data_IF_462848107601
#
_entry.id   IF_462848107601
#
_cell.length_a   1.000
_cell.length_b   1.000
_cell.length_c   1.000
_cell.angle_alpha   90.00
_cell.angle_beta   90.00
_cell.angle_gamma   90.00
#
_symmetry.space_group_name_H-M   'P 1'
#
loop_
_entity.id
_entity.type
_entity.pdbx_description
1 polymer ?
#
# COMPACT_ATOMS: atom_id res chain seq x y z
N UNK A 1 8.83 -44.81 15.07
CA UNK A 1 7.59 -43.78 13.80
C UNK A 1 8.52 -42.50 13.25
N UNK A 2 9.17 -42.62 12.59
CA UNK A 2 10.02 -41.33 12.03
C UNK A 2 8.90 -40.67 11.08
N UNK A 3 8.59 -39.37 11.32
CA UNK A 3 7.93 -38.80 10.49
C UNK A 3 9.08 -38.35 9.48
N UNK A 4 8.81 -38.12 8.23
CA UNK A 4 9.61 -38.70 7.08
C UNK A 4 10.04 -36.55 7.16
N UNK A 5 11.02 -36.46 7.01
CA UNK A 5 12.12 -34.74 6.99
C UNK A 5 11.41 -34.57 5.57
N UNK A 6 10.42 -33.03 5.74
CA UNK A 6 10.01 -32.21 4.65
C UNK A 6 11.13 -32.20 3.95
N UNK A 7 11.07 -32.77 2.49
CA UNK A 7 12.14 -32.08 1.60
C UNK A 7 12.06 -30.60 1.80
N UNK A 8 13.04 -29.71 2.27
CA UNK A 8 13.24 -28.26 1.99
C UNK A 8 13.97 -27.80 0.48
N UNK A 9 12.79 -27.37 -0.18
CA UNK A 9 13.44 -26.60 -1.50
C UNK A 9 13.88 -25.19 -1.43
N UNK A 10 15.28 -25.34 -2.02
CA UNK A 10 16.37 -23.92 -1.67
C UNK A 10 16.00 -22.90 -2.98
N UNK A 11 16.23 -21.71 -3.17
CA UNK A 11 16.34 -20.89 -4.17
C UNK A 11 17.58 -20.58 -4.06
N UNK A 12 18.41 -21.08 -5.53
CA UNK A 12 20.31 -21.07 -5.56
C UNK A 12 20.78 -19.66 -5.55
N UNK A 13 19.70 -18.40 -6.15
CA UNK A 13 20.78 -17.25 -6.35
C UNK A 13 20.67 -16.42 -5.39
N UNK A 14 20.54 -16.55 -4.44
CA UNK A 14 20.93 -15.76 -3.02
C UNK A 14 22.32 -16.55 -2.48
N UNK A 15 23.26 -15.82 -2.17
CA UNK A 15 24.31 -16.22 -1.28
C UNK A 15 24.47 -17.50 -0.19
N UNK A 16 23.49 -17.79 0.08
CA UNK A 16 23.10 -18.41 1.38
C UNK A 16 22.04 -19.52 1.40
N UNK A 17 20.92 -19.41 0.07
CA UNK A 17 19.59 -20.27 -0.96
C UNK A 17 18.76 -20.45 0.32
N UNK A 18 17.69 -19.60 0.22
CA UNK A 18 16.94 -19.04 0.61
C UNK A 18 15.66 -19.98 0.48
N UNK A 19 14.88 -20.94 1.40
CA UNK A 19 13.88 -21.70 1.39
C UNK A 19 12.80 -21.55 0.65
N UNK A 20 11.81 -22.24 0.04
CA UNK A 20 10.81 -21.38 -0.67
C UNK A 20 10.03 -21.70 0.04
N UNK A 21 8.88 -20.43 -0.05
CA UNK A 21 7.83 -20.15 0.81
C UNK A 21 6.58 -19.98 -0.30
N UNK A 22 6.05 -20.83 0.09
CA UNK A 22 4.70 -20.69 -0.33
C UNK A 22 3.21 -19.55 0.31
N UNK A 23 4.08 -18.97 1.51
CA UNK A 23 3.25 -17.63 1.54
C UNK A 23 4.22 -16.63 1.12
N UNK A 24 5.33 -16.59 0.28
CA UNK A 24 5.75 -15.50 -0.34
C UNK A 24 4.72 -15.87 -2.07
N UNK A 25 4.96 -16.83 -2.10
CA UNK A 25 4.64 -17.04 -3.57
C UNK A 25 3.01 -16.65 -3.34
N UNK A 26 2.17 -17.57 -2.56
CA UNK A 26 0.68 -16.88 -2.28
C UNK A 26 0.54 -15.13 -2.16
N UNK A 27 1.79 -14.53 -1.41
CA UNK A 27 1.28 -13.21 -1.58
C UNK A 27 2.22 -12.09 -3.15
N UNK A 28 3.14 -12.84 -3.58
CA UNK A 28 3.56 -12.20 -5.15
C UNK A 28 1.68 -12.48 -5.66
N UNK A 29 1.04 -13.67 -5.71
CA UNK A 29 -0.05 -13.90 -6.54
C UNK A 29 -1.50 -13.22 -6.37
N UNK A 30 -1.30 -12.94 -4.91
CA UNK A 30 -2.58 -11.56 -4.71
C UNK A 30 -2.71 -10.44 -5.16
N UNK A 31 -1.41 -10.04 -5.42
CA UNK A 31 -1.03 -8.35 -6.93
C UNK A 31 -1.95 -8.86 -7.83
N UNK A 32 -2.17 -9.97 -8.87
CA UNK A 32 -2.86 -10.24 -9.81
C UNK A 32 -4.40 -10.31 -9.78
N UNK A 33 -4.73 -9.65 -8.24
CA UNK A 33 -6.10 -10.10 -7.91
C UNK A 33 -7.02 -10.95 -7.96
N UNK A 34 -6.02 -12.31 -7.54
CA UNK A 34 -6.48 -13.69 -7.06
C UNK A 34 -6.96 -13.60 -5.66
N UNK A 35 -8.20 -13.70 -4.86
CA UNK A 35 -8.36 -13.91 -3.56
C UNK A 35 -6.93 -14.81 -3.20
N UNK A 36 -7.30 -14.49 -1.41
CA UNK A 36 -6.37 -15.13 -0.61
C UNK A 36 -6.43 -16.98 -0.70
N UNK A 37 -7.72 -17.05 -0.58
CA UNK A 37 -7.36 -18.83 -0.71
C UNK A 37 -7.50 -19.10 -2.28
N UNK A 38 -7.57 -18.31 -3.10
CA UNK A 38 -6.92 -19.10 -4.60
C UNK A 38 -5.63 -18.89 -4.81
N UNK A 39 -4.79 -17.77 -4.37
CA UNK A 39 -4.08 -17.08 -4.64
C UNK A 39 -2.63 -18.10 -3.59
N UNK A 40 -3.32 -19.35 -2.60
CA UNK A 40 -2.26 -20.01 -1.58
C UNK A 40 -3.23 -21.14 -2.53
N UNK A 41 -4.09 -21.73 -3.09
CA UNK A 41 -4.03 -23.10 -3.55
C UNK A 41 -3.02 -23.27 -4.79
N UNK A 42 -3.03 -21.93 -5.65
CA UNK A 42 -2.09 -21.91 -6.36
C UNK A 42 -0.60 -22.17 -6.11
N UNK A 43 0.20 -21.42 -5.13
CA UNK A 43 1.46 -21.48 -4.45
C UNK A 43 1.36 -22.88 -3.91
N UNK A 44 0.37 -23.62 -2.86
CA UNK A 44 0.23 -25.27 -3.39
C UNK A 44 0.73 -26.14 -3.99
N UNK A 45 -0.04 -25.48 -5.10
CA UNK A 45 0.40 -26.69 -6.65
C UNK A 45 1.47 -26.53 -7.21
N UNK A 46 2.36 -25.21 -7.28
CA UNK A 46 3.58 -24.77 -7.33
C UNK A 46 4.48 -25.62 -6.54
N UNK A 47 4.24 -25.95 -4.55
CA UNK A 47 5.08 -26.69 -3.75
C UNK A 47 4.81 -28.00 -4.54
N UNK A 48 3.72 -28.32 -5.05
CA UNK A 48 3.46 -29.84 -5.15
C UNK A 48 4.48 -30.17 -6.37
N UNK A 49 4.74 -29.18 -7.87
CA UNK A 49 5.39 -29.65 -8.68
C UNK A 49 6.73 -29.53 -8.59
N UNK A 50 6.93 -28.09 -7.38
CA UNK A 50 9.03 -27.98 -7.11
C UNK A 50 9.15 -29.32 -6.42
N UNK A 51 8.41 -30.24 -5.91
CA UNK A 51 8.70 -31.37 -4.74
C UNK A 51 8.38 -32.93 -6.00
N UNK A 52 7.54 -32.71 -6.80
CA UNK A 52 7.54 -33.62 -7.58
C UNK A 52 9.13 -33.44 -8.48
N UNK A 53 9.86 -32.37 -8.83
CA UNK A 53 10.56 -32.33 -9.60
C UNK A 53 12.52 -33.52 -9.03
N UNK A 54 11.77 -33.54 -7.19
CA UNK A 54 12.86 -34.25 -7.16
C UNK A 54 14.18 -33.47 -6.82
N UNK A 55 14.37 -32.02 -6.99
CA UNK A 55 15.54 -31.22 -6.88
C UNK A 55 15.40 -30.29 -5.24
N UNK A 56 16.65 -30.45 -4.87
CA UNK A 56 16.72 -30.07 -3.60
C UNK A 56 16.47 -28.13 -3.77
N UNK A 57 17.48 -27.71 -5.16
CA UNK A 57 17.64 -26.85 -5.51
C UNK A 57 16.70 -25.99 -6.96
N UNK A 58 16.58 -25.07 -7.05
CA UNK A 58 15.23 -24.40 -8.06
C UNK A 58 16.23 -22.90 -8.21
N UNK A 59 16.27 -22.30 -9.35
CA UNK A 59 16.71 -20.96 -10.24
C UNK A 59 15.30 -20.01 -9.38
N UNK A 60 15.85 -18.67 -9.32
CA UNK A 60 14.36 -17.99 -9.45
C UNK A 60 13.54 -18.06 -10.53
N UNK A 61 14.52 -17.85 -12.07
CA UNK A 61 13.71 -18.02 -13.14
C UNK A 61 12.63 -19.38 -13.27
N UNK A 62 13.75 -20.58 -12.92
CA UNK A 62 12.66 -21.55 -13.22
C UNK A 62 11.53 -21.68 -12.00
N UNK A 63 11.64 -21.14 -11.08
CA UNK A 63 10.45 -21.04 -10.17
C UNK A 63 9.49 -20.00 -10.50
N UNK A 64 10.14 -18.97 -11.42
CA UNK A 64 9.18 -17.84 -11.59
C UNK A 64 8.35 -18.73 -12.66
N UNK A 65 8.91 -18.85 -14.01
CA UNK A 65 8.24 -20.06 -15.09
C UNK A 65 7.25 -21.21 -14.74
N UNK A 66 7.52 -21.89 -13.61
CA UNK A 66 6.72 -22.30 -12.94
C UNK A 66 5.67 -22.23 -12.43
N UNK A 67 5.97 -20.92 -11.41
CA UNK A 67 4.44 -20.34 -11.36
C UNK A 67 3.86 -19.49 -12.41
N UNK A 68 4.04 -18.90 -12.95
CA UNK A 68 3.45 -18.77 -14.56
C UNK A 68 2.49 -19.99 -15.55
N UNK A 69 3.47 -21.36 -15.43
CA UNK A 69 2.53 -22.35 -16.05
C UNK A 69 1.70 -22.64 -15.09
N UNK A 70 2.20 -23.14 -13.77
CA UNK A 70 0.75 -23.35 -12.83
C UNK A 70 -0.47 -21.94 -12.37
N UNK A 71 -0.04 -20.93 -12.91
CA UNK A 71 -0.98 -19.37 -12.54
C UNK A 71 -1.77 -19.47 -13.77
N UNK A 72 -1.25 -19.94 -14.71
CA UNK A 72 -2.14 -20.12 -16.30
C UNK A 72 -2.87 -21.24 -16.01
N UNK A 73 -2.54 -22.52 -16.23
CA UNK A 73 -3.46 -23.55 -15.69
C UNK A 73 -4.50 -23.25 -14.74
N UNK A 74 -4.12 -22.59 -13.87
CA UNK A 74 -5.09 -22.89 -12.48
C UNK A 74 -5.90 -21.55 -12.36
N UNK A 75 -5.47 -20.66 -13.02
CA UNK A 75 -6.16 -18.93 -13.13
C UNK A 75 -7.00 -18.53 -14.43
N UNK A 76 -6.02 -18.88 -15.50
CA UNK A 76 -5.99 -18.11 -17.03
C UNK A 76 -5.18 -17.25 -17.04
N UNK A 77 -5.00 -16.71 -18.48
CA UNK A 77 -4.27 -15.85 -18.71
C UNK A 77 -3.78 -14.39 -18.39
N UNK A 78 -5.37 -13.90 -18.10
CA UNK A 78 -5.42 -12.51 -17.21
C UNK A 78 -4.70 -12.20 -16.17
N UNK A 79 -4.08 -13.39 -15.30
CA UNK A 79 -3.67 -13.58 -14.17
C UNK A 79 -2.22 -13.44 -14.11
N UNK A 80 -1.57 -14.05 -15.67
CA UNK A 80 -0.67 -14.48 -15.92
C UNK A 80 0.01 -12.80 -16.16
N UNK A 81 -1.21 -12.22 -17.33
CA UNK A 81 -0.96 -10.97 -17.50
C UNK A 81 -0.71 -9.58 -16.55
N UNK A 82 -1.28 -9.93 -16.00
CA UNK A 82 -0.94 -9.21 -14.45
C UNK A 82 0.19 -9.41 -13.59
N UNK A 83 0.50 -10.48 -13.93
CA UNK A 83 1.52 -10.89 -12.80
C UNK A 83 2.79 -10.67 -13.70
N UNK A 84 2.99 -10.80 -14.48
CA UNK A 84 4.02 -10.00 -15.55
C UNK A 84 4.18 -8.69 -15.46
N UNK A 85 3.35 -7.92 -15.78
CA UNK A 85 2.81 -6.24 -15.67
C UNK A 85 3.42 -5.68 -14.33
N UNK A 86 3.23 -6.64 -13.01
CA UNK A 86 3.02 -6.58 -11.39
C UNK A 86 5.14 -6.32 -11.81
N UNK A 87 5.33 -7.42 -12.10
CA UNK A 87 7.04 -7.84 -11.82
C UNK A 87 8.01 -6.62 -12.74
N UNK A 88 7.27 -6.01 -13.65
CA UNK A 88 7.80 -4.88 -14.55
C UNK A 88 7.75 -3.56 -13.76
N UNK A 89 6.74 -3.64 -12.78
CA UNK A 89 6.61 -2.45 -11.84
C UNK A 89 7.38 -2.37 -10.35
N UNK A 90 7.41 -3.78 -10.05
CA UNK A 90 8.36 -4.60 -8.68
C UNK A 90 10.27 -4.15 -9.36
N UNK A 91 10.31 -3.96 -10.81
CA UNK A 91 11.81 -3.84 -11.65
C UNK A 91 12.17 -2.43 -11.48
N UNK A 92 11.33 -1.50 -11.29
CA UNK A 92 11.82 -0.09 -10.99
C UNK A 92 12.53 0.84 -9.89
N UNK A 93 12.64 0.17 -9.08
CA UNK A 93 13.57 0.16 -7.58
C UNK A 93 12.78 1.01 -7.33
N UNK A 94 11.57 1.79 -7.26
CA UNK A 94 10.84 3.24 -6.69
C UNK A 94 10.00 2.87 -5.60
N UNK A 95 10.06 3.69 -4.64
CA UNK A 95 8.23 3.26 -3.90
C UNK A 95 7.59 3.75 -4.12
N UNK A 96 6.02 3.00 -4.25
CA UNK A 96 5.03 2.90 -4.80
C UNK A 96 3.97 4.08 -3.42
N UNK A 97 3.84 5.56 -3.62
CA UNK A 97 2.71 5.97 -2.98
C UNK A 97 1.55 5.80 -3.42
N UNK A 98 0.72 5.65 -2.62
CA UNK A 98 -0.95 5.52 -2.62
C UNK A 98 -1.62 6.77 -1.92
N UNK A 99 -2.31 7.43 -2.97
CA UNK A 99 -3.37 8.32 -2.10
C UNK A 99 -4.83 7.82 -2.15
N UNK A 100 -5.29 7.96 -1.44
CA UNK A 100 -6.73 7.01 -0.89
C UNK A 100 -7.37 8.49 -0.76
N UNK A 101 -7.98 9.36 -1.60
CA UNK A 101 -9.24 10.57 -0.84
C UNK A 101 -10.36 10.18 -0.91
N UNK A 102 -11.40 11.02 0.03
CA UNK A 102 -12.76 10.75 -0.14
C UNK A 102 -13.01 10.90 1.17
N UNK A 103 -14.63 11.63 1.16
CA UNK A 103 -15.63 11.73 2.08
C UNK A 103 -15.58 11.19 3.70
N UNK A 104 -15.62 10.92 5.00
CA UNK A 104 -15.98 10.05 5.69
C UNK A 104 -17.05 9.25 5.84
N UNK A 105 -16.56 8.26 5.83
CA UNK A 105 -17.61 6.92 5.96
C UNK A 105 -17.77 5.98 4.51
N UNK A 106 -16.87 6.51 3.54
CA UNK A 106 -17.23 5.72 2.28
C UNK A 106 -16.48 4.40 1.92
N UNK A 107 -15.71 4.28 3.03
CA UNK A 107 -14.84 2.98 2.96
C UNK A 107 -13.32 2.93 2.36
N UNK A 108 -13.13 4.58 3.34
CA UNK A 108 -11.35 4.51 2.43
C UNK A 108 -10.40 3.44 3.20
N UNK A 109 -10.74 3.42 4.48
CA UNK A 109 -9.83 2.67 5.42
C UNK A 109 -9.75 1.11 5.13
N UNK A 110 -10.73 0.96 4.53
CA UNK A 110 -11.19 -0.71 4.19
C UNK A 110 -10.73 -0.81 3.16
N UNK A 111 -10.60 0.04 1.75
CA UNK A 111 -10.03 -0.54 0.44
C UNK A 111 -8.29 -0.01 0.66
N UNK A 112 -8.24 0.50 1.57
CA UNK A 112 -6.43 1.05 1.84
C UNK A 112 -5.86 -0.15 2.52
N UNK A 113 -7.18 -0.88 3.57
CA UNK A 113 -6.21 -2.15 4.06
C UNK A 113 -6.14 -3.52 3.26
N UNK A 114 -7.26 -3.69 2.39
CA UNK A 114 -7.57 -4.48 1.59
C UNK A 114 -6.31 -4.49 0.26
N UNK A 115 -6.10 -3.39 0.01
CA UNK A 115 -4.40 -2.50 -0.95
C UNK A 115 -3.25 -2.93 -0.19
N UNK A 116 -3.54 -2.70 1.31
CA UNK A 116 -2.05 -2.90 1.38
C UNK A 116 -1.64 -4.30 1.59
N UNK A 117 -2.80 -5.50 2.23
CA UNK A 117 -2.22 -6.71 2.35
C UNK A 117 -2.18 -7.31 0.57
N UNK A 118 -3.08 -6.86 -0.34
CA UNK A 118 -2.70 -6.92 -1.79
C UNK A 118 -1.27 -6.57 -1.89
N UNK A 119 -0.84 -5.65 -1.71
CA UNK A 119 0.28 -5.17 -2.32
C UNK A 119 1.18 -5.35 -1.59
N UNK A 120 0.95 -6.04 -0.28
CA UNK A 120 2.51 -5.77 0.80
C UNK A 120 3.02 -4.58 1.19
N UNK A 121 2.39 -3.88 1.37
CA UNK A 121 2.38 -2.45 1.57
C UNK A 121 1.98 -2.23 2.95
N UNK A 122 3.12 -2.41 4.42
CA UNK A 122 2.96 -2.15 5.44
C UNK A 122 2.59 -0.92 5.95
N UNK A 123 3.51 -0.03 5.35
CA UNK A 123 2.95 1.42 6.18
C UNK A 123 1.76 2.15 5.53
N UNK A 124 0.61 1.68 6.49
CA UNK A 124 -0.72 2.60 6.15
C UNK A 124 -1.22 3.88 6.74
N UNK A 125 -1.27 4.97 6.69
CA UNK A 125 -1.28 6.05 7.20
C UNK A 125 -2.47 6.84 7.07
N UNK A 126 -3.49 7.11 8.17
CA UNK A 126 -4.23 8.04 7.41
C UNK A 126 -4.06 9.62 7.85
N UNK A 127 -4.81 10.79 7.38
CA UNK A 127 -4.64 11.48 7.44
C UNK A 127 -5.62 12.16 8.88
N UNK A 128 -6.28 11.57 9.21
CA UNK A 128 -6.96 12.02 10.65
C UNK A 128 -5.77 11.87 11.47
N UNK A 129 -5.02 10.61 11.88
CA UNK A 129 -3.76 10.74 12.61
C UNK A 129 -2.72 11.32 12.34
N UNK A 130 -2.80 12.23 11.07
CA UNK A 130 -1.76 13.36 11.18
C UNK A 130 -2.46 14.23 11.74
N UNK A 131 -3.72 14.99 11.61
CA UNK A 131 -4.43 15.96 11.88
C UNK A 131 -4.18 15.93 13.56
N UNK A 132 -4.71 14.78 14.60
CA UNK A 132 -4.60 14.35 15.49
C UNK A 132 -2.77 14.98 16.36
N UNK A 133 -2.03 14.65 15.74
CA UNK A 133 -0.56 14.58 16.27
C UNK A 133 -0.62 15.98 16.28
N UNK A 134 -0.87 16.80 14.53
CA UNK A 134 -0.48 18.37 14.93
C UNK A 134 -1.89 19.21 15.56
N UNK A 135 -2.54 18.39 16.07
CA UNK A 135 -3.69 19.14 17.17
C UNK A 135 -3.05 19.01 18.46
N UNK A 136 -2.52 17.98 18.70
CA UNK A 136 -1.82 18.18 20.12
C UNK A 136 -0.15 19.29 20.38
N UNK A 137 0.21 19.10 18.96
CA UNK A 137 1.63 19.71 18.84
C UNK A 137 1.45 21.29 19.30
N UNK A 138 0.43 21.75 18.66
CA UNK A 138 -0.07 23.18 18.88
C UNK A 138 -1.07 23.80 19.42
N UNK A 139 -1.28 24.51 20.68
CA UNK A 139 -2.44 25.14 20.72
C UNK A 139 -3.54 25.64 20.00
N UNK A 140 -4.67 25.29 20.41
CA UNK A 140 -6.23 25.94 19.75
C UNK A 140 -6.02 27.60 19.22
N UNK A 141 -5.00 28.18 20.49
CA UNK A 141 -4.83 29.62 20.42
C UNK A 141 -3.93 29.96 18.67
N UNK A 142 -3.18 28.71 18.35
CA UNK A 142 -2.25 29.17 17.04
C UNK A 142 -2.99 28.53 16.19
N UNK A 143 -3.71 27.26 16.08
CA UNK A 143 -4.68 26.33 15.00
C UNK A 143 -5.20 26.16 15.58
N UNK A 144 -6.85 27.29 15.57
CA UNK A 144 -8.37 26.87 15.96
C UNK A 144 -8.84 25.65 14.85
N UNK A 145 -8.63 25.24 13.58
CA UNK A 145 -9.07 24.69 12.63
C UNK A 145 -8.54 23.12 12.52
N UNK A 146 -7.49 22.91 13.46
CA UNK A 146 -7.10 22.05 13.81
C UNK A 146 -7.77 21.07 14.87
N UNK A 147 -8.94 21.88 15.63
CA UNK A 147 -9.73 21.34 17.10
C UNK A 147 -11.17 21.52 16.58
N UNK A 148 -11.63 21.97 15.52
CA UNK A 148 -12.93 22.08 14.74
C UNK A 148 -12.86 20.82 13.78
N UNK A 149 -14.23 20.24 14.10
CA UNK A 149 -14.47 19.06 12.89
C UNK A 149 -14.64 19.37 11.40
N UNK A 150 -14.27 18.73 10.52
CA UNK A 150 -14.53 19.20 9.46
C UNK A 150 -15.99 19.24 8.80
N UNK A 151 -16.88 19.24 9.86
CA UNK A 151 -18.43 19.64 9.88
C UNK A 151 -18.44 21.01 10.55
N UNK A 152 -17.54 21.54 11.51
CA UNK A 152 -17.73 22.83 11.82
C UNK A 152 -16.83 23.79 12.03
N UNK A 153 -16.06 24.07 10.90
CA UNK A 153 -15.25 24.81 10.12
C UNK A 153 -15.77 26.35 10.76
N UNK A 154 -16.90 27.11 10.63
CA UNK A 154 -17.41 28.33 10.74
C UNK A 154 -16.99 29.24 11.76
N UNK A 155 -16.06 28.45 13.02
CA UNK A 155 -16.21 29.48 14.28
C UNK A 155 -14.60 29.92 14.04
N UNK A 156 -13.76 29.01 13.15
CA UNK A 156 -12.35 28.47 13.19
C UNK A 156 -11.48 29.99 12.60
N UNK A 157 -12.49 30.81 11.71
CA UNK A 157 -11.34 32.07 10.46
C UNK A 157 -11.12 32.68 11.51
N UNK A 158 -9.87 33.79 10.39
CA UNK A 158 -8.96 34.82 11.42
C UNK A 158 -9.47 36.11 10.47
N UNK A 159 -9.68 35.88 9.19
CA UNK A 159 -9.60 36.93 8.37
C UNK A 159 -11.28 37.27 8.32
N UNK A 160 -11.47 38.60 7.79
CA UNK A 160 -13.27 39.35 7.38
C UNK A 160 -13.08 38.31 6.08
N UNK A 161 -13.92 37.65 5.69
CA UNK A 161 -14.74 36.65 4.96
C UNK A 161 -15.40 37.06 4.29
N UNK A 162 -15.59 37.80 2.75
CA UNK A 162 -16.32 38.24 1.96
C UNK A 162 -17.44 37.76 2.08
N UNK A 163 -18.74 38.22 2.08
CA UNK A 163 -20.29 38.25 2.28
C UNK A 163 -20.54 37.01 1.68
N UNK A 164 -19.75 36.26 0.73
CA UNK A 164 -20.50 35.13 0.17
C UNK A 164 -19.75 33.68 0.09
N UNK A 165 -18.92 33.48 0.79
CA UNK A 165 -17.92 32.36 1.16
C UNK A 165 -18.59 31.21 2.46
N UNK A 166 -18.96 30.06 1.98
CA UNK A 166 -19.22 28.76 2.67
C UNK A 166 -17.88 28.56 4.04
N UNK A 167 -18.21 29.22 5.08
CA UNK A 167 -17.39 29.19 6.09
C UNK A 167 -16.90 27.81 6.45
N UNK A 168 -17.89 27.29 6.28
CA UNK A 168 -17.61 25.26 6.34
C UNK A 168 -16.17 24.99 5.39
N UNK A 169 -16.61 25.56 4.06
CA UNK A 169 -15.44 24.89 2.86
C UNK A 169 -13.97 25.27 3.59
N UNK A 170 -14.16 27.22 3.99
CA UNK A 170 -13.01 27.66 4.23
C UNK A 170 -12.16 27.04 5.31
N UNK A 171 -13.10 26.80 7.03
CA UNK A 171 -11.97 26.05 7.73
C UNK A 171 -11.58 24.59 7.23
N UNK A 172 -12.63 24.00 6.49
CA UNK A 172 -11.87 22.89 5.68
C UNK A 172 -10.67 23.02 5.23
N UNK A 173 -10.78 23.91 4.22
CA UNK A 173 -9.49 24.25 3.22
C UNK A 173 -8.28 24.56 4.48
N UNK A 174 -8.77 25.37 4.87
CA UNK A 174 -7.25 25.63 6.13
C UNK A 174 -7.03 24.44 6.84
N UNK A 175 -7.48 23.59 7.54
CA UNK A 175 -7.63 22.16 8.01
C UNK A 175 -6.88 21.19 7.28
N UNK A 176 -7.01 21.18 5.93
CA UNK A 176 -6.57 20.30 4.58
C UNK A 176 -4.97 20.95 4.63
N UNK A 177 -4.94 22.18 4.40
CA UNK A 177 -3.66 22.77 4.17
C UNK A 177 -2.67 22.46 4.97
N UNK A 178 -3.48 22.25 6.99
CA UNK A 178 -2.17 22.29 8.02
C UNK A 178 -1.77 20.99 7.57
N UNK A 179 -2.87 19.77 7.57
CA UNK A 179 -2.70 18.53 7.70
C UNK A 179 -1.78 17.97 6.31
N UNK A 180 -1.65 18.92 5.18
CA UNK A 180 -1.15 18.78 3.55
C UNK A 180 0.59 18.55 4.06
N UNK A 181 0.87 19.32 5.18
CA UNK A 181 2.35 19.90 5.62
C UNK A 181 2.97 18.14 6.36
N UNK A 182 1.72 17.85 6.91
CA UNK A 182 2.45 16.78 7.84
C UNK A 182 2.16 15.23 6.83
N UNK A 183 1.77 15.54 6.06
CA UNK A 183 1.28 14.24 4.61
C UNK A 183 2.48 14.20 3.66
N UNK A 184 3.07 15.42 3.13
CA UNK A 184 3.89 16.05 2.15
C UNK A 184 4.68 14.88 2.66
N UNK A 185 5.49 15.54 4.53
CA UNK A 185 6.53 15.46 5.23
C UNK A 185 6.67 13.69 4.94
N UNK A 186 5.59 12.85 5.24
CA UNK A 186 5.49 11.22 5.17
C UNK A 186 6.02 10.83 4.04
N UNK A 187 5.23 11.23 2.81
CA UNK A 187 5.72 11.04 1.34
C UNK A 187 7.33 11.60 0.89
N UNK A 188 7.63 12.28 1.50
CA UNK A 188 9.21 12.74 1.16
C UNK A 188 9.85 11.72 1.89
N UNK A 189 9.59 11.44 3.11
CA UNK A 189 10.36 10.31 4.21
C UNK A 189 10.08 8.78 3.56
N UNK A 190 8.87 8.81 2.50
CA UNK A 190 8.88 7.23 2.26
C UNK A 190 9.87 7.39 0.96
N UNK A 191 9.68 8.53 0.11
CA UNK A 191 10.63 8.22 -0.86
C UNK A 191 12.20 8.22 -0.53
N UNK A 192 13.02 9.36 0.64
CA UNK A 192 14.06 9.28 1.02
C UNK A 192 14.21 7.69 1.08
N UNK A 193 13.61 7.16 2.10
CA UNK A 193 14.08 5.61 2.64
C UNK A 193 13.82 4.58 1.33
N UNK A 194 13.09 4.86 0.10
CA UNK A 194 12.28 3.56 -0.42
C UNK A 194 11.60 3.09 0.18
N UNK A 195 10.59 3.25 0.60
CA UNK A 195 9.50 2.54 1.39
C UNK A 195 8.10 2.93 0.56
N UNK A 196 7.28 1.65 0.68
CA UNK A 196 6.06 2.16 0.27
C UNK A 196 4.99 2.63 1.29
N UNK A 197 4.10 3.46 0.77
CA UNK A 197 3.44 4.38 1.57
C UNK A 197 1.69 4.05 0.96
N UNK A 198 1.04 4.14 1.66
CA UNK A 198 -0.60 4.18 1.44
C UNK A 198 -0.94 5.27 2.45
N UNK A 199 -1.36 6.58 1.84
CA UNK A 199 -1.76 7.74 3.19
C UNK A 199 -3.35 7.83 2.50
N UNK A 200 -4.04 7.78 3.63
CA UNK A 200 -6.02 8.01 3.35
C UNK A 200 -6.41 8.68 3.86
N UNK A 201 -7.12 9.64 3.65
CA UNK A 201 -8.03 10.26 4.53
C UNK A 201 -9.22 11.50 3.69
N UNK A 202 -9.72 12.32 4.31
CA UNK A 202 -10.24 13.41 3.70
C UNK A 202 -9.88 14.68 3.40
N UNK A 203 -8.53 14.99 4.41
CA UNK A 203 -7.32 16.15 3.98
C UNK A 203 -6.31 15.68 2.50
N UNK A 204 -6.78 14.53 1.63
CA UNK A 204 -6.14 14.36 0.42
C UNK A 204 -6.71 15.32 -0.69
N UNK A 205 -6.48 16.58 -0.38
CA UNK A 205 -7.40 17.52 -1.40
C UNK A 205 -6.35 18.03 -2.29
N UNK A 206 -6.84 17.45 -3.24
CA UNK A 206 -5.53 18.30 -5.06
C UNK A 206 -5.22 20.02 -4.62
N UNK A 207 -4.25 19.89 -4.76
CA UNK A 207 -3.93 21.56 -4.98
C UNK A 207 -3.18 21.59 -3.68
N UNK A 208 -3.29 21.45 -2.24
CA UNK A 208 -2.65 21.22 -1.18
C UNK A 208 -1.09 20.45 -0.92
N UNK A 209 -1.03 19.26 -1.75
CA UNK A 209 0.32 18.67 -1.63
C UNK A 209 1.35 19.16 -2.79
N UNK A 210 2.14 18.99 -2.29
CA UNK A 210 3.35 19.71 -3.61
C UNK A 210 3.32 19.27 -4.77
N UNK A 211 3.67 18.65 -5.95
CA UNK A 211 4.02 18.18 -6.91
C UNK A 211 5.41 17.56 -6.73
N UNK A 212 5.83 16.47 -6.36
CA UNK A 212 6.80 15.85 -6.86
C UNK A 212 7.18 16.00 -8.03
N UNK A 213 8.77 17.09 -8.32
CA UNK A 213 9.21 17.15 -9.41
C UNK A 213 10.14 16.20 -9.99
N UNK A 214 9.82 15.36 -10.54
CA UNK A 214 10.46 14.16 -11.31
C UNK A 214 10.87 15.44 -12.20
N UNK A 215 12.68 14.89 -11.55
CA UNK A 215 13.95 15.61 -12.59
C UNK A 215 14.07 14.47 -13.96
#
# INVERSE_FOLDING_TARGET
MNEPRRKHIFIAEREHGLPYSKGLTASQLMVTGLTPGRAYSVANKVEEELVALDRETVTAERLTDLTLEVLRREAGDRFVERFIKWQSVAELDIPLIVLIAGATGVGKSTIATQLATRLGITRVVSTDAVREVLRSAFTEQMFPTLYSSSFDADEAVRQPIPHSGDRLIIGFREQAAAVAVGAQSLINRAIAEGTDLILEGAHLVPGFLQSIESD
#
